data_IF_570159301363
#
_entry.id   IF_570159301363
#
_cell.length_a   1.000
_cell.length_b   1.000
_cell.length_c   1.000
_cell.angle_alpha   90.00
_cell.angle_beta   90.00
_cell.angle_gamma   90.00
#
_symmetry.space_group_name_H-M   'P 1'
#
loop_
_entity.id
_entity.type
_entity.pdbx_description
1 polymer ?
#
# COMPACT_ATOMS: atom_id res chain seq x y z
N UNK A 1 -84.68 -19.60 10.31
CA UNK A 1 -84.96 -18.41 10.96
C UNK A 1 -84.20 -17.88 10.44
N UNK A 2 -84.66 -16.74 10.03
CA UNK A 2 -84.53 -15.45 9.31
C UNK A 2 -85.08 -14.76 10.53
N UNK A 3 -84.22 -13.00 10.79
CA UNK A 3 -83.15 -12.11 9.64
C UNK A 3 -82.13 -11.37 10.62
N UNK A 4 -81.59 -10.57 9.98
CA UNK A 4 -82.15 -8.68 10.25
C UNK A 4 -80.97 -8.29 9.36
N UNK A 5 -80.88 -7.59 8.14
CA UNK A 5 -81.34 -6.33 7.93
C UNK A 5 -80.34 -5.41 7.68
N UNK A 6 -80.37 -4.86 6.63
CA UNK A 6 -80.64 -3.69 5.99
C UNK A 6 -79.71 -2.45 6.48
N UNK A 7 -79.27 -1.56 5.68
CA UNK A 7 -79.97 -0.57 4.80
C UNK A 7 -78.53 0.03 3.67
N UNK A 8 -79.29 0.86 2.41
CA UNK A 8 -78.82 1.28 1.65
C UNK A 8 -78.48 2.75 1.44
N UNK A 9 -78.07 3.30 0.67
CA UNK A 9 -77.47 3.53 -0.68
C UNK A 9 -76.68 4.89 -1.34
N UNK A 10 -76.28 4.96 -2.12
CA UNK A 10 -75.99 6.51 -2.98
C UNK A 10 -74.59 6.91 -3.16
N UNK A 11 -73.73 7.01 -4.33
CA UNK A 11 -74.08 7.59 -5.56
C UNK A 11 -72.94 8.24 -6.22
N UNK A 12 -72.59 8.03 -7.45
CA UNK A 12 -72.29 8.90 -8.51
C UNK A 12 -70.95 8.63 -9.08
N UNK A 13 -71.05 9.18 -10.22
CA UNK A 13 -70.36 8.56 -11.38
C UNK A 13 -69.23 10.00 -11.43
N UNK A 14 -67.71 9.51 -11.84
CA UNK A 14 -66.42 9.82 -12.68
C UNK A 14 -66.08 11.08 -12.75
N UNK A 15 -65.35 11.81 -13.45
CA UNK A 15 -64.04 11.21 -13.84
C UNK A 15 -63.20 12.16 -13.57
N UNK A 16 -61.76 11.39 -13.63
CA UNK A 16 -60.27 12.01 -14.17
C UNK A 16 -60.31 13.47 -14.80
N UNK A 17 -59.31 14.69 -14.46
CA UNK A 17 -58.33 15.24 -15.59
C UNK A 17 -57.52 15.98 -14.53
N UNK A 18 -56.56 16.36 -14.83
CA UNK A 18 -55.53 16.46 -15.22
C UNK A 18 -55.32 18.12 -14.80
N UNK A 19 -54.50 18.98 -13.86
CA UNK A 19 -53.97 20.49 -13.61
C UNK A 19 -52.63 20.26 -12.71
N UNK A 20 -51.95 20.11 -13.97
CA UNK A 20 -50.00 20.80 -13.62
C UNK A 20 -50.22 22.33 -12.45
N UNK A 21 -49.92 21.82 -11.64
CA UNK A 21 -48.96 23.37 -11.18
C UNK A 21 -47.18 23.57 -10.63
N UNK A 22 -47.30 23.67 -11.94
CA UNK A 22 -45.41 24.30 -11.85
C UNK A 22 -45.48 25.67 -10.60
N UNK A 23 -44.20 24.93 -9.97
CA UNK A 23 -43.58 25.83 -8.89
C UNK A 23 -41.99 25.60 -9.33
N UNK A 24 -41.46 27.20 -9.71
CA UNK A 24 -40.41 27.04 -9.96
C UNK A 24 -38.76 27.11 -9.13
N UNK A 25 -38.24 26.53 -9.35
CA UNK A 25 -36.53 26.94 -8.73
C UNK A 25 -35.95 27.36 -7.67
N UNK A 26 -35.92 26.33 -6.80
CA UNK A 26 -34.47 26.52 -6.68
C UNK A 26 -33.27 24.81 -6.57
N UNK A 27 -32.38 24.67 -7.44
CA UNK A 27 -31.68 23.71 -7.75
C UNK A 27 -30.64 23.93 -6.41
N UNK A 28 -30.47 23.41 -5.37
CA UNK A 28 -29.39 22.47 -4.39
C UNK A 28 -28.01 23.06 -4.10
N UNK A 29 -27.93 24.02 -3.36
CA UNK A 29 -26.57 24.26 -3.02
C UNK A 29 -25.80 23.33 -2.59
N UNK A 30 -25.23 22.07 -3.61
CA UNK A 30 -24.31 21.09 -3.13
C UNK A 30 -23.03 22.27 -2.57
N UNK A 31 -23.31 21.95 -1.26
CA UNK A 31 -21.94 22.24 -0.58
C UNK A 31 -21.06 21.19 -0.76
N UNK A 32 -20.00 21.35 -2.23
CA UNK A 32 -18.77 20.76 -2.65
C UNK A 32 -17.61 21.61 -0.92
N UNK A 33 -18.02 20.68 -0.28
CA UNK A 33 -16.54 20.81 0.67
C UNK A 33 -15.33 20.75 0.05
N UNK A 34 -14.23 21.94 0.11
CA UNK A 34 -13.25 21.94 -0.75
C UNK A 34 -12.00 20.69 -0.16
N UNK A 35 -12.04 19.74 -1.00
CA UNK A 35 -11.15 18.85 -0.86
C UNK A 35 -10.06 19.58 -0.52
N UNK A 36 -9.37 18.63 0.90
CA UNK A 36 -8.36 19.20 2.10
C UNK A 36 -7.15 19.61 0.94
N UNK A 37 -7.09 20.70 0.70
CA UNK A 37 -5.59 20.74 -0.84
C UNK A 37 -4.33 20.40 -0.35
N UNK A 38 -3.97 20.58 1.32
CA UNK A 38 -2.87 20.23 1.22
C UNK A 38 -1.88 19.61 2.63
N UNK A 39 -2.89 17.86 2.26
CA UNK A 39 -2.39 17.23 3.40
C UNK A 39 -1.24 16.50 2.79
N UNK A 40 -0.10 16.04 2.42
CA UNK A 40 0.51 15.24 1.69
C UNK A 40 -0.10 14.01 1.99
N UNK A 41 -0.56 13.13 1.83
CA UNK A 41 -0.75 11.72 1.99
C UNK A 41 0.20 10.37 2.03
N UNK A 42 0.47 10.62 3.50
CA UNK A 42 1.67 9.95 3.66
C UNK A 42 1.42 8.29 3.36
N UNK A 43 2.42 7.85 2.70
CA UNK A 43 2.05 5.97 2.61
C UNK A 43 3.09 5.32 2.70
N UNK A 44 3.04 4.45 3.83
CA UNK A 44 3.87 3.42 4.13
C UNK A 44 3.74 1.79 3.14
N UNK A 45 4.98 1.98 2.13
CA UNK A 45 4.77 1.09 1.58
C UNK A 45 5.69 -0.34 2.12
N UNK A 46 5.00 -1.16 1.81
CA UNK A 46 5.79 -2.60 2.55
C UNK A 46 5.87 -3.42 1.17
N UNK A 47 7.42 -3.92 0.90
CA UNK A 47 7.26 -4.65 -0.07
C UNK A 47 8.01 -6.13 -0.39
N UNK A 48 7.11 -7.13 -0.33
CA UNK A 48 7.60 -8.39 -0.70
C UNK A 48 7.82 -8.98 0.98
N UNK A 49 7.66 -8.37 2.20
CA UNK A 49 7.21 -8.84 3.10
C UNK A 49 7.00 -10.14 3.49
N UNK A 50 7.58 -11.00 3.00
CA UNK A 50 6.69 -12.22 2.69
C UNK A 50 7.87 -13.54 3.50
N UNK A 51 7.26 -14.53 4.24
CA UNK A 51 8.12 -15.48 4.91
C UNK A 51 9.02 -16.00 4.04
N UNK A 52 9.48 -16.31 3.02
CA UNK A 52 10.55 -16.81 2.33
C UNK A 52 11.59 -16.03 3.01
N UNK A 53 11.65 -14.64 2.54
CA UNK A 53 12.75 -13.72 2.59
C UNK A 53 13.12 -13.33 4.37
N UNK A 54 12.47 -13.66 5.27
CA UNK A 54 12.12 -13.74 6.70
C UNK A 54 12.63 -15.06 7.24
N UNK A 55 13.09 -15.96 6.60
CA UNK A 55 13.26 -17.50 7.63
C UNK A 55 14.60 -17.47 7.99
N UNK A 56 15.36 -18.23 8.61
CA UNK A 56 16.70 -18.47 8.66
C UNK A 56 17.62 -18.72 7.90
N UNK A 57 18.44 -18.00 7.70
CA UNK A 57 19.47 -18.25 6.76
C UNK A 57 20.16 -19.43 6.86
N UNK A 58 19.92 -19.90 5.59
CA UNK A 58 20.31 -19.23 4.14
C UNK A 58 18.80 -19.08 3.39
N UNK A 59 17.88 -19.72 3.89
CA UNK A 59 16.56 -19.87 3.12
C UNK A 59 16.21 -18.25 3.34
N UNK A 60 16.27 -17.54 4.37
CA UNK A 60 15.99 -15.88 3.89
C UNK A 60 17.56 -15.22 4.24
N UNK A 61 17.27 -13.82 3.98
CA UNK A 61 18.21 -12.85 3.61
C UNK A 61 18.86 -13.05 5.36
N UNK A 62 20.85 -12.55 4.87
CA UNK A 62 21.35 -12.99 5.99
C UNK A 62 20.84 -12.27 7.38
N UNK A 63 20.29 -11.21 7.12
CA UNK A 63 19.88 -9.73 8.14
C UNK A 63 18.61 -9.90 8.60
N UNK A 64 17.77 -11.23 8.36
CA UNK A 64 16.42 -11.10 8.55
C UNK A 64 15.85 -11.03 10.01
N UNK A 65 16.53 -11.76 10.87
CA UNK A 65 16.42 -11.13 12.40
C UNK A 65 16.30 -9.83 12.72
N UNK A 66 16.99 -8.94 12.20
CA UNK A 66 17.31 -7.55 12.17
C UNK A 66 16.05 -6.50 11.68
N UNK A 67 16.11 -7.05 10.19
CA UNK A 67 15.20 -6.48 9.78
C UNK A 67 13.58 -6.40 9.87
N UNK A 68 13.25 -8.27 10.43
CA UNK A 68 11.62 -8.31 11.18
C UNK A 68 11.87 -7.37 12.13
N UNK A 69 12.65 -6.97 13.02
CA UNK A 69 12.45 -6.23 14.31
C UNK A 69 11.63 -4.75 14.13
N UNK A 70 12.81 -4.23 12.95
CA UNK A 70 12.49 -2.97 12.20
C UNK A 70 11.12 -2.97 11.32
N UNK A 71 10.77 -3.95 10.54
CA UNK A 71 9.46 -3.74 10.34
C UNK A 71 8.82 -4.05 11.06
N UNK A 72 8.54 -4.98 12.58
CA UNK A 72 7.64 -5.09 13.14
C UNK A 72 7.08 -3.33 13.80
N UNK A 73 8.56 -2.78 13.91
CA UNK A 73 8.76 -1.56 14.68
C UNK A 73 7.58 -0.16 14.07
N UNK A 74 8.35 -0.04 12.47
CA UNK A 74 7.99 0.80 11.55
C UNK A 74 5.99 0.77 11.37
N UNK A 75 5.87 -0.66 11.50
CA UNK A 75 4.33 -0.88 10.93
C UNK A 75 3.85 -0.67 12.40
N UNK A 76 3.97 -0.90 13.36
CA UNK A 76 3.49 -0.57 15.01
C UNK A 76 3.30 1.08 14.72
N UNK A 77 4.99 1.70 14.69
CA UNK A 77 4.18 3.17 14.47
C UNK A 77 3.09 3.80 13.68
N UNK A 78 3.22 3.30 12.09
CA UNK A 78 2.73 3.90 11.28
C UNK A 78 1.27 3.09 11.52
N UNK A 79 0.68 2.11 12.61
CA UNK A 79 -0.41 1.84 12.88
C UNK A 79 -1.61 3.00 14.08
N UNK A 80 -0.35 3.35 14.83
CA UNK A 80 -0.31 3.94 15.76
C UNK A 80 -0.47 5.53 15.39
N UNK A 81 -0.31 5.65 14.18
CA UNK A 81 -0.06 7.49 13.74
C UNK A 81 -1.68 8.25 13.98
N UNK A 82 -1.62 9.09 13.93
CA UNK A 82 -2.72 9.89 13.85
C UNK A 82 -2.30 11.42 13.37
N UNK A 83 -3.11 11.59 12.51
CA UNK A 83 -3.77 10.44 11.25
C UNK A 83 -3.23 9.65 10.56
N UNK A 84 -3.81 8.36 10.44
CA UNK A 84 -3.09 7.19 10.02
C UNK A 84 -2.41 7.54 8.56
N UNK A 85 -0.96 6.98 7.92
CA UNK A 85 -0.89 6.64 6.60
C UNK A 85 -1.46 6.16 5.75
N UNK A 86 -1.89 6.09 4.60
CA UNK A 86 -2.01 4.14 3.86
C UNK A 86 -1.18 3.51 3.93
N UNK A 87 -1.35 2.20 4.64
CA UNK A 87 -0.54 1.11 4.27
C UNK A 87 -0.68 0.39 3.64
N UNK A 88 0.35 0.22 2.90
CA UNK A 88 -0.03 -1.02 1.24
C UNK A 88 1.42 -1.73 1.49
N UNK A 89 0.53 -3.61 1.86
CA UNK A 89 1.55 -4.67 1.83
C UNK A 89 1.65 -4.93 0.03
N UNK A 90 2.65 -5.16 -0.43
CA UNK A 90 3.01 -5.63 -1.58
C UNK A 90 3.51 -6.56 -1.55
N UNK A 91 3.00 -8.01 -2.61
CA UNK A 91 3.53 -9.23 -2.02
C UNK A 91 4.30 -9.63 -3.33
N UNK A 92 5.26 -10.36 -3.74
CA UNK A 92 5.89 -10.98 -4.99
C UNK A 92 5.45 -12.17 -5.26
N UNK A 93 4.62 -12.53 -6.56
CA UNK A 93 4.07 -13.73 -6.69
C UNK A 93 5.65 -13.85 -7.90
N UNK A 94 5.73 -15.18 -7.35
CA UNK A 94 7.11 -15.57 -8.24
C UNK A 94 6.79 -16.55 -9.26
N UNK A 95 7.81 -17.68 -10.17
CA UNK A 95 7.59 -18.40 -11.17
C UNK A 95 7.45 -19.95 -10.31
N UNK A 96 6.50 -20.56 -10.71
CA UNK A 96 6.45 -22.04 -10.46
C UNK A 96 7.84 -22.88 -9.70
N UNK A 97 8.09 -23.36 -8.69
CA UNK A 97 9.17 -23.40 -7.79
C UNK A 97 9.90 -22.62 -6.93
N UNK A 98 9.69 -21.56 -7.27
CA UNK A 98 10.01 -20.21 -6.20
C UNK A 98 9.55 -20.74 -5.05
N UNK A 99 10.17 -19.86 -3.71
CA UNK A 99 9.94 -19.86 -2.36
C UNK A 99 9.28 -18.96 -2.60
N UNK A 100 8.72 -17.98 -3.39
CA UNK A 100 7.41 -16.93 -3.00
C UNK A 100 6.68 -17.09 -4.64
N UNK A 101 6.66 -18.67 -4.51
CA UNK A 101 5.33 -19.36 -5.50
C UNK A 101 3.60 -18.93 -4.89
N UNK A 102 3.49 -18.54 -5.61
CA UNK A 102 1.41 -17.80 -5.37
C UNK A 102 0.90 -19.17 -4.17
N UNK A 103 0.72 -18.98 -3.02
CA UNK A 103 0.11 -19.77 -2.34
C UNK A 103 1.36 -20.82 -1.43
N UNK A 104 2.19 -20.45 -1.84
CA UNK A 104 3.08 -21.59 -1.56
C UNK A 104 3.20 -21.07 0.16
N UNK A 105 3.78 -21.34 1.27
CA UNK A 105 3.52 -21.27 2.61
C UNK A 105 4.56 -19.66 2.74
N UNK A 106 5.63 -19.73 1.60
CA UNK A 106 7.07 -18.44 1.74
C UNK A 106 6.28 -17.62 1.20
N UNK A 107 5.03 -17.96 0.52
CA UNK A 107 5.04 -16.42 -0.54
C UNK A 107 4.15 -15.59 0.71
N UNK A 108 3.16 -16.64 1.79
CA UNK A 108 2.13 -15.54 2.61
C UNK A 108 2.71 -14.16 3.26
N UNK A 109 2.39 -13.27 3.68
CA UNK A 109 2.73 -11.67 4.45
C UNK A 109 2.72 -12.56 5.45
N UNK A 110 4.09 -11.79 6.16
CA UNK A 110 4.57 -12.03 7.63
C UNK A 110 3.89 -11.45 8.80
N UNK A 111 3.39 -10.19 8.14
CA UNK A 111 2.64 -9.13 9.08
C UNK A 111 1.37 -9.42 8.00
N UNK A 112 0.37 -10.15 9.01
CA UNK A 112 -1.16 -9.79 8.56
C UNK A 112 -1.62 -8.55 8.18
N UNK A 113 -2.16 -8.33 7.60
CA UNK A 113 -2.87 -6.81 7.08
C UNK A 113 -3.87 -6.31 8.23
N UNK A 114 -4.07 -5.47 8.35
CA UNK A 114 -5.90 -4.93 8.99
C UNK A 114 -6.56 -4.49 8.09
N UNK A 115 -7.76 -4.19 9.05
CA UNK A 115 -8.91 -3.91 8.11
C UNK A 115 -8.66 -2.28 7.58
N UNK A 116 -8.84 -2.17 6.38
CA UNK A 116 -8.36 -0.68 5.54
C UNK A 116 -6.70 -0.65 5.49
N UNK A 117 -6.22 -1.32 5.87
CA UNK A 117 -4.98 -1.89 4.97
C UNK A 117 -5.03 -2.44 3.21
N UNK A 118 -4.00 -1.98 2.23
CA UNK A 118 -4.24 -2.51 0.62
C UNK A 118 -3.11 -3.68 1.05
N UNK A 119 -3.56 -4.41 0.33
CA UNK A 119 -2.89 -5.52 -0.14
C UNK A 119 -2.49 -5.81 -1.64
N UNK A 120 -1.24 -6.00 -2.85
CA UNK A 120 -1.20 -5.99 -3.93
C UNK A 120 -0.72 -7.02 -4.14
N UNK A 121 -0.81 -8.18 -5.05
CA UNK A 121 0.12 -9.06 -5.80
C UNK A 121 0.80 -8.46 -7.12
N UNK A 122 2.24 -8.60 -7.02
CA UNK A 122 2.83 -7.93 -8.54
C UNK A 122 4.03 -9.34 -8.81
N UNK A 123 4.33 -9.06 -10.33
CA UNK A 123 5.01 -9.95 -10.91
C UNK A 123 5.82 -9.05 -11.39
N UNK A 124 6.35 -8.11 -11.37
CA UNK A 124 7.44 -7.08 -12.05
C UNK A 124 8.06 -6.69 -10.85
N UNK A 125 9.94 -6.28 -10.78
CA UNK A 125 10.36 -5.77 -9.81
C UNK A 125 9.69 -4.46 -9.42
N UNK A 126 9.50 -3.76 -10.13
CA UNK A 126 8.37 -2.48 -9.47
C UNK A 126 7.23 -2.21 -9.40
N UNK A 127 6.59 -2.18 -8.38
CA UNK A 127 5.07 -2.55 -7.85
C UNK A 127 4.21 -1.49 -8.57
N UNK A 128 4.84 -0.40 -8.99
CA UNK A 128 3.45 0.20 -9.76
C UNK A 128 3.68 -0.48 -11.57
N UNK A 129 4.35 -1.52 -11.89
CA UNK A 129 4.37 -2.19 -13.23
C UNK A 129 3.44 -3.00 -13.10
N UNK A 130 2.05 -3.18 -13.80
CA UNK A 130 1.18 -4.27 -14.06
C UNK A 130 0.28 -4.38 -12.40
N UNK A 131 0.17 -3.39 -11.59
CA UNK A 131 -0.54 -3.49 -10.67
C UNK A 131 -1.54 -2.25 -10.79
N UNK A 132 -2.45 -2.33 -9.89
CA UNK A 132 -3.15 -0.66 -9.65
C UNK A 132 -2.14 0.36 -8.59
N UNK A 133 -1.09 0.18 -8.12
CA UNK A 133 -0.47 1.10 -7.29
C UNK A 133 -0.50 2.49 -7.53
N UNK A 134 -0.40 2.68 -8.55
CA UNK A 134 -0.54 4.06 -9.64
C UNK A 134 -2.37 4.88 -9.11
N UNK A 135 -2.90 3.91 -8.96
CA UNK A 135 -4.16 4.54 -9.12
C UNK A 135 -3.95 4.61 -7.38
N UNK A 136 -3.97 3.90 -6.38
CA UNK A 136 -3.81 4.15 -4.88
C UNK A 136 -2.91 4.70 -4.45
N UNK A 137 -1.50 4.93 -4.83
CA UNK A 137 -0.76 6.42 -4.26
C UNK A 137 -0.93 7.56 -5.60
N UNK A 138 -1.38 8.71 -5.07
CA UNK A 138 -1.44 9.75 -5.62
C UNK A 138 0.22 10.16 -6.15
N UNK A 139 0.76 11.07 -7.16
CA UNK A 139 1.83 11.75 -7.45
C UNK A 139 2.46 12.04 -6.75
N UNK A 140 1.83 13.17 -5.34
CA UNK A 140 2.24 14.34 -4.61
C UNK A 140 2.28 13.80 -3.45
N UNK A 141 1.68 12.44 -3.49
CA UNK A 141 2.25 11.47 -2.20
C UNK A 141 3.69 10.95 -1.34
N UNK A 142 3.38 11.52 -0.14
CA UNK A 142 5.31 10.93 0.40
C UNK A 142 5.37 9.61 1.03
N UNK A 143 5.74 8.59 0.49
CA UNK A 143 5.81 7.11 -0.02
C UNK A 143 7.47 6.93 1.23
N UNK A 144 6.89 6.32 2.22
CA UNK A 144 7.94 5.55 3.30
C UNK A 144 8.03 4.05 2.99
N UNK A 145 9.08 3.52 2.83
CA UNK A 145 9.60 2.33 1.63
C UNK A 145 10.60 1.04 2.40
N UNK A 146 10.00 0.31 2.70
CA UNK A 146 10.81 -0.95 3.72
C UNK A 146 9.85 -2.26 2.93
N UNK A 147 11.62 -3.25 3.20
CA UNK A 147 11.10 -4.50 2.89
C UNK A 147 11.78 -5.39 1.83
N UNK A 148 11.58 -5.67 0.52
CA UNK A 148 12.81 -6.97 -0.01
C UNK A 148 12.42 -6.65 -1.39
N UNK A 149 13.82 -7.56 -2.57
CA UNK A 149 14.56 -7.15 -2.23
C UNK A 149 15.59 -5.51 -2.26
N UNK A 150 16.55 -5.41 -1.90
CA UNK A 150 16.90 -3.99 -1.91
C UNK A 150 17.10 -4.01 -3.29
N UNK A 151 18.38 -5.15 -3.73
CA UNK A 151 18.77 -4.66 -5.44
C UNK A 151 17.53 -4.79 -6.23
N UNK A 152 16.37 -5.29 -6.23
CA UNK A 152 15.39 -5.59 -6.99
C UNK A 152 14.02 -4.62 -6.43
N UNK A 153 13.15 -5.10 -6.09
CA UNK A 153 12.12 -4.07 -5.60
C UNK A 153 12.24 -3.37 -4.96
N UNK A 154 13.08 -2.85 -4.31
CA UNK A 154 12.94 -1.46 -3.51
C UNK A 154 13.92 -1.00 -4.62
N UNK A 155 15.01 -0.98 -5.16
CA UNK A 155 15.52 0.03 -6.18
C UNK A 155 14.53 0.25 -7.37
N UNK A 156 13.85 -0.61 -7.89
CA UNK A 156 13.09 -0.81 -8.98
C UNK A 156 11.73 0.26 -8.70
N UNK A 157 11.23 -0.02 -7.67
CA UNK A 157 9.84 0.55 -7.15
C UNK A 157 10.25 2.18 -6.36
N UNK A 158 11.46 2.74 -5.84
CA UNK A 158 11.93 3.62 -5.59
C UNK A 158 11.82 5.42 -6.79
N UNK A 159 12.66 3.85 -8.11
CA UNK A 159 13.32 4.87 -9.34
C UNK A 159 11.79 4.75 -9.84
N UNK A 160 10.69 4.03 -9.97
CA UNK A 160 9.22 4.37 -10.36
C UNK A 160 8.44 5.51 -9.62
N UNK A 161 8.85 5.61 -8.43
CA UNK A 161 8.11 6.51 -7.01
C UNK A 161 8.53 8.14 -8.05
N UNK A 162 9.97 8.02 -8.04
CA UNK A 162 10.58 9.62 -8.32
C UNK A 162 9.91 9.84 -9.47
N UNK A 163 10.36 9.10 -10.34
CA UNK A 163 9.56 9.25 -11.70
C UNK A 163 8.41 9.58 -12.05
N UNK A 164 7.05 9.24 -11.01
CA UNK A 164 6.05 9.80 -11.02
C UNK A 164 5.89 11.41 -10.35
N UNK A 165 6.90 11.60 -9.42
CA UNK A 165 6.71 12.59 -9.15
C UNK A 165 6.55 12.94 -7.31
N UNK A 166 6.83 11.47 -6.79
CA UNK A 166 6.72 11.28 -5.42
C UNK A 166 7.66 11.68 -4.77
N UNK A 167 8.02 12.44 -3.63
CA UNK A 167 8.52 11.87 -2.38
C UNK A 167 8.82 10.48 -1.62
N UNK A 168 10.27 10.31 -2.11
CA UNK A 168 10.56 8.96 -1.19
C UNK A 168 11.47 9.00 -0.27
N UNK A 169 10.92 8.17 0.87
CA UNK A 169 11.48 7.94 1.79
C UNK A 169 12.13 6.75 2.37
N UNK A 170 13.54 5.90 2.20
CA UNK A 170 13.63 4.44 2.40
C UNK A 170 14.18 4.59 3.68
N UNK A 171 13.79 3.48 4.50
CA UNK A 171 14.49 3.45 5.74
C UNK A 171 15.40 2.93 5.57
N UNK A 172 16.79 3.02 5.98
CA UNK A 172 17.94 1.56 6.42
C UNK A 172 17.85 1.13 7.22
N UNK A 173 18.18 0.01 6.95
CA UNK A 173 18.08 -1.41 8.43
C UNK A 173 16.26 -1.58 8.03
N UNK A 174 15.50 -1.32 7.42
CA UNK A 174 14.43 -1.80 7.21
C UNK A 174 13.89 -2.68 5.65
N UNK A 175 15.42 -2.50 4.80
CA UNK A 175 15.29 -3.33 3.56
C UNK A 175 16.64 -4.00 3.65
N UNK A 176 16.60 -5.25 2.77
CA UNK A 176 17.62 -5.81 3.11
C UNK A 176 17.54 -6.85 1.57
N UNK A 177 18.74 -7.35 1.46
CA UNK A 177 19.29 -8.53 0.48
C UNK A 177 19.90 -10.34 0.15
N UNK A 178 20.06 -10.49 -0.29
CA UNK A 178 20.78 -11.80 -0.49
C UNK A 178 22.48 -11.40 -0.25
N UNK A 179 23.24 -12.24 -0.30
CA UNK A 179 24.89 -12.28 -0.77
C UNK A 179 24.87 -12.59 -2.36
N UNK A 180 25.17 -11.92 -2.98
CA UNK A 180 25.18 -12.00 -4.82
C UNK A 180 26.81 -13.22 -4.69
N UNK A 181 26.42 -14.17 -5.45
CA UNK A 181 27.46 -14.97 -6.28
C UNK A 181 28.01 -14.35 -7.24
N UNK A 182 29.09 -13.54 -7.16
CA UNK A 182 29.78 -12.80 -8.35
C UNK A 182 30.21 -13.76 -9.59
N UNK A 183 29.70 -13.97 -10.95
CA UNK A 183 29.95 -15.09 -11.95
C UNK A 183 31.10 -15.08 -12.98
N UNK A 184 31.14 -13.42 -12.86
CA UNK A 184 32.32 -12.90 -13.88
C UNK A 184 33.24 -12.50 -12.60
N UNK A 185 34.79 -12.47 -13.69
CA UNK A 185 36.19 -12.03 -12.64
C UNK A 185 36.39 -12.75 -11.81
N UNK A 186 36.94 -13.85 -11.81
CA UNK A 186 37.34 -14.52 -10.97
C UNK A 186 36.50 -15.43 -9.75
N UNK A 187 34.74 -14.88 -9.93
CA UNK A 187 33.95 -15.63 -9.45
C UNK A 187 34.50 -14.60 -7.16
N UNK A 188 33.46 -15.29 -6.86
CA UNK A 188 33.69 -14.18 -5.35
C UNK A 188 32.00 -14.04 -4.86
N UNK A 189 32.04 -13.38 -3.77
CA UNK A 189 30.41 -13.36 -2.86
C UNK A 189 30.80 -11.31 -2.61
N UNK A 190 30.05 -11.04 -3.42
CA UNK A 190 29.44 -9.59 -2.96
C UNK A 190 28.34 -9.73 -1.60
N UNK A 191 28.60 -9.09 -0.23
CA UNK A 191 28.31 -9.37 0.74
C UNK A 191 26.57 -8.55 0.78
N UNK A 192 25.88 -9.18 1.11
CA UNK A 192 24.54 -8.43 0.89
C UNK A 192 24.43 -6.58 1.19
N UNK A 193 25.53 -6.59 2.92
CA UNK A 193 25.25 -5.56 3.10
C UNK A 193 25.85 -4.27 2.38
N UNK A 194 26.61 -4.93 1.83
CA UNK A 194 27.30 -3.74 0.60
C UNK A 194 26.86 -3.43 -0.96
N UNK A 195 25.78 -4.73 -1.10
CA UNK A 195 25.01 -4.18 -2.24
C UNK A 195 23.94 -3.54 -1.63
N UNK A 196 23.61 -3.53 -0.11
CA UNK A 196 22.21 -3.01 0.33
C UNK A 196 23.19 -0.71 0.34
N UNK A 197 24.31 -0.56 0.91
CA UNK A 197 24.95 0.14 0.53
C UNK A 197 24.78 1.27 -0.44
N UNK A 198 25.53 0.31 -1.43
CA UNK A 198 25.91 0.60 -2.84
C UNK A 198 24.39 1.06 -3.14
N UNK A 199 23.02 0.16 -3.05
CA UNK A 199 21.63 1.17 -3.96
C UNK A 199 21.26 2.08 -3.10
N UNK A 200 21.16 1.93 -1.32
CA UNK A 200 20.99 3.47 -0.92
C UNK A 200 21.90 4.66 -1.49
N UNK A 201 23.21 4.78 -1.68
CA UNK A 201 23.88 5.74 -2.43
C UNK A 201 23.13 6.30 -3.67
N UNK A 202 23.08 4.80 -4.36
CA UNK A 202 22.30 5.17 -5.97
C UNK A 202 20.89 6.26 -5.69
N UNK A 203 20.25 5.76 -4.96
CA UNK A 203 18.67 5.66 -4.79
C UNK A 203 19.10 7.06 -4.44
N UNK A 204 19.87 7.63 -3.23
CA UNK A 204 20.13 9.04 -2.74
C UNK A 204 20.25 10.33 -3.91
N UNK A 205 21.28 9.62 -4.20
CA UNK A 205 22.01 10.06 -5.64
C UNK A 205 20.40 10.61 -6.46
N UNK A 206 19.68 9.78 -6.68
CA UNK A 206 18.82 9.88 -7.35
C UNK A 206 17.60 11.14 -7.13
N UNK A 207 17.68 11.33 -5.63
CA UNK A 207 16.72 11.68 -4.64
C UNK A 207 15.90 11.39 -3.85
N UNK A 208 15.93 10.26 -3.40
CA UNK A 208 15.20 9.45 -2.02
C UNK A 208 15.99 9.75 -0.82
N UNK A 209 15.21 10.03 0.09
CA UNK A 209 15.96 10.59 1.13
C UNK A 209 15.68 9.00 2.02
N UNK A 210 17.13 9.05 2.68
CA UNK A 210 17.17 7.39 3.45
C UNK A 210 17.51 7.94 4.81
N UNK A 211 16.72 7.21 5.53
CA UNK A 211 16.18 7.57 7.28
C UNK A 211 17.16 6.31 7.62
N UNK A 212 17.25 6.50 9.10
CA UNK A 212 17.97 5.78 9.79
C UNK A 212 16.28 5.34 11.22
N UNK A 213 16.46 4.34 11.55
CA UNK A 213 15.58 3.69 12.31
C UNK A 213 15.31 5.07 13.41
N UNK A 214 15.93 5.61 13.62
CA UNK A 214 16.38 6.78 14.75
C UNK A 214 15.08 7.71 14.27
N UNK A 215 15.03 8.01 13.13
CA UNK A 215 14.11 8.77 12.34
C UNK A 215 12.75 8.66 12.56
N UNK A 216 12.31 7.13 12.53
CA UNK A 216 11.08 6.49 12.10
C UNK A 216 9.77 7.20 13.20
N UNK A 217 10.37 7.06 14.35
CA UNK A 217 9.12 8.06 15.41
C UNK A 217 8.40 9.07 14.89
N UNK A 218 9.80 10.04 14.14
CA UNK A 218 9.88 11.21 13.67
C UNK A 218 8.62 11.53 12.29
N UNK A 219 8.79 10.45 11.88
CA UNK A 219 8.11 10.08 10.58
C UNK A 219 6.83 10.13 10.41
N UNK A 220 5.96 9.33 11.48
CA UNK A 220 4.59 9.19 11.98
C UNK A 220 4.24 10.13 12.54
N UNK A 221 4.59 11.47 13.08
CA UNK A 221 3.95 12.08 14.38
C UNK A 221 3.15 13.26 13.58
N UNK A 222 2.22 13.72 14.29
CA UNK A 222 1.44 14.62 13.61
C UNK A 222 2.36 15.72 13.04
N UNK A 223 2.34 16.39 11.88
CA UNK A 223 2.21 17.56 11.53
C UNK A 223 1.17 18.71 10.62
#
# INVERSE_FOLDING_TARGET
>A
MSPDSSILPTDNLSPLSSAYRSSTSSPDETSSQPISEHAAHRVLLLLDIQVAMLSPPPIGVPASATVHAHLTQILAYARAASPPPLIVHVRNSGDVGDADEPNAPGWQLIFPPLPGEVVLDKRKNSAFAGTNLSSIIAPDAEIVVAGFQTDYSIRATCSSALKRGNEVLLIRGAHATYDRIEVLHGGGITPASRIEGEVEAELEEAGVHILDMKDVPGIFMDR
#
